data_IF_758711487914
#
_entry.id   IF_758711487914
#
_cell.length_a   1.000
_cell.length_b   1.000
_cell.length_c   1.000
_cell.angle_alpha   90.00
_cell.angle_beta   90.00
_cell.angle_gamma   90.00
#
_symmetry.space_group_name_H-M   'P 1'
#
loop_
_entity.id
_entity.type
_entity.pdbx_description
1 polymer ?
#
# COMPACT_ATOMS: atom_id res chain seq x y z
N UNK A 1 -18.29 11.02 22.80
CA UNK A 1 -17.39 11.16 23.06
C UNK A 1 -16.96 9.90 24.02
N UNK A 2 -16.32 8.54 22.62
CA UNK A 2 -15.64 7.21 23.21
C UNK A 2 -14.93 6.85 22.59
N UNK A 3 -14.93 7.08 20.80
CA UNK A 3 -14.47 6.92 19.80
C UNK A 3 -13.01 7.38 19.81
N UNK A 4 -12.39 8.16 20.07
CA UNK A 4 -10.96 9.04 20.35
C UNK A 4 -9.87 8.43 21.56
N UNK A 5 -10.25 7.46 21.76
CA UNK A 5 -9.64 7.12 23.02
C UNK A 5 -8.74 5.62 22.54
N UNK A 6 -9.46 5.17 21.15
CA UNK A 6 -8.99 3.58 20.85
C UNK A 6 -7.59 3.79 20.09
N UNK A 7 -6.84 5.06 19.52
CA UNK A 7 -6.30 5.24 18.55
C UNK A 7 -4.59 5.89 19.47
N UNK A 8 -4.18 4.63 19.86
CA UNK A 8 -2.89 4.58 20.69
C UNK A 8 -2.26 3.43 20.14
N UNK A 9 -2.57 2.57 19.42
CA UNK A 9 -2.29 1.12 18.88
C UNK A 9 -1.38 2.17 17.36
N UNK A 10 0.22 1.00 17.55
CA UNK A 10 0.84 1.21 16.63
C UNK A 10 -0.14 0.79 15.72
N UNK A 11 -0.35 1.16 14.13
CA UNK A 11 -0.79 0.23 13.10
C UNK A 11 0.11 -1.09 12.78
N UNK A 12 -0.57 -2.18 13.33
CA UNK A 12 -0.10 -3.65 12.97
C UNK A 12 0.91 -3.65 11.57
N UNK A 13 1.75 -4.99 11.21
CA UNK A 13 2.00 -5.10 10.02
C UNK A 13 0.61 -5.60 8.77
N UNK A 14 -0.32 -6.40 9.51
CA UNK A 14 -2.00 -6.36 8.49
C UNK A 14 -2.10 -5.24 7.61
N UNK A 15 -2.48 -3.80 8.86
CA UNK A 15 -2.49 -2.41 8.24
C UNK A 15 -1.49 -1.44 7.44
N UNK A 16 -0.27 -2.16 7.13
CA UNK A 16 0.43 -2.02 6.53
C UNK A 16 1.00 -2.31 5.19
N UNK A 17 -0.37 -3.17 4.64
CA UNK A 17 -0.26 -4.06 3.34
C UNK A 17 -1.59 -3.42 2.67
N UNK A 18 -1.62 -2.92 1.45
CA UNK A 18 -2.57 -2.51 0.32
C UNK A 18 -2.95 -3.66 -0.72
N UNK A 19 -3.40 -3.95 -1.43
CA UNK A 19 -4.20 -3.75 -2.67
C UNK A 19 -3.39 -3.11 -3.49
N UNK A 20 -3.32 -3.29 -4.58
CA UNK A 20 -2.66 -2.35 -5.44
C UNK A 20 -3.92 -1.26 -5.33
N UNK A 21 -4.86 -1.49 -6.28
CA UNK A 21 -5.73 -0.77 -5.57
C UNK A 21 -6.29 0.01 -4.86
N UNK A 22 -6.44 -0.10 -3.19
CA UNK A 22 -6.26 0.70 -2.14
C UNK A 22 -5.19 1.61 -2.21
N UNK A 23 -3.72 1.29 -2.66
CA UNK A 23 -2.35 1.87 -3.09
C UNK A 23 -2.89 3.07 -3.65
N UNK A 24 -3.74 2.40 -4.96
CA UNK A 24 -3.52 4.12 -6.11
C UNK A 24 -4.24 4.71 -5.58
N UNK A 25 -5.67 4.49 -4.86
CA UNK A 25 -6.15 5.48 -4.07
C UNK A 25 -5.89 6.12 -3.33
N UNK A 26 -4.65 5.59 -2.14
CA UNK A 26 -4.25 5.97 -0.97
C UNK A 26 -3.17 7.07 -1.04
N UNK A 27 -2.70 6.35 -2.42
CA UNK A 27 -1.40 7.85 -3.17
C UNK A 27 -2.19 8.89 -4.14
N UNK A 28 -3.56 8.58 -4.60
CA UNK A 28 -3.95 9.32 -5.74
C UNK A 28 -3.38 9.12 -7.29
N UNK A 29 -2.69 7.91 -7.86
CA UNK A 29 -2.14 7.61 -8.64
C UNK A 29 -3.58 7.34 -9.64
N UNK A 30 -3.63 6.96 -10.89
CA UNK A 30 -4.33 6.60 -11.57
C UNK A 30 -4.63 5.14 -11.73
N UNK A 31 -5.51 4.74 -11.79
CA UNK A 31 -5.76 3.24 -12.12
C UNK A 31 -5.15 2.27 -12.75
N UNK A 32 -4.45 0.93 -12.62
CA UNK A 32 -3.47 0.11 -12.66
C UNK A 32 -2.03 0.50 -12.55
N UNK A 33 -1.72 1.80 -11.96
CA UNK A 33 -0.64 2.25 -12.10
C UNK A 33 0.49 1.41 -11.22
N UNK A 34 -0.21 1.09 -10.03
CA UNK A 34 0.83 0.39 -9.18
C UNK A 34 0.92 -1.42 -10.08
N UNK A 35 -0.22 -1.91 -10.52
CA UNK A 35 0.17 -3.24 -10.87
C UNK A 35 1.40 -2.65 -12.25
N UNK A 36 1.30 -1.78 -13.20
CA UNK A 36 2.21 -1.45 -14.04
C UNK A 36 3.86 -1.62 -13.28
N UNK A 37 3.90 -0.79 -12.25
CA UNK A 37 5.00 -0.99 -11.71
C UNK A 37 5.61 -2.16 -11.13
N UNK A 38 4.51 -3.04 -10.64
CA UNK A 38 5.15 -4.08 -9.82
C UNK A 38 5.34 -4.71 -11.69
N UNK A 39 4.98 -5.40 -12.72
CA UNK A 39 5.11 -5.65 -13.92
C UNK A 39 6.78 -4.80 -14.25
N UNK A 40 6.69 -3.71 -13.87
CA UNK A 40 8.35 -3.44 -14.09
C UNK A 40 9.20 -3.36 -13.47
N UNK A 41 8.98 -4.47 -12.45
CA UNK A 41 10.14 -4.82 -11.47
C UNK A 41 10.55 -3.65 -10.35
N UNK A 42 9.42 -2.03 -10.49
CA UNK A 42 10.34 -0.91 -9.55
C UNK A 42 9.96 -1.56 -7.78
N UNK A 43 9.55 -2.93 -7.26
CA UNK A 43 9.05 -3.02 -6.24
C UNK A 43 10.08 -4.19 -5.70
N UNK A 44 10.70 -4.14 -4.98
CA UNK A 44 11.68 -5.53 -4.58
C UNK A 44 10.81 -6.74 -4.56
N UNK A 45 11.26 -7.61 -4.01
CA UNK A 45 10.90 -9.15 -3.92
C UNK A 45 9.69 -9.20 -2.75
N UNK A 46 10.59 -8.72 -1.54
CA UNK A 46 9.40 -8.93 -0.38
C UNK A 46 8.66 -7.54 -0.17
N UNK A 47 8.75 -6.47 -0.99
CA UNK A 47 7.10 -5.37 -1.45
C UNK A 47 6.04 -5.78 -2.01
N UNK A 48 6.14 -6.60 -3.10
CA UNK A 48 5.23 -6.57 -3.81
C UNK A 48 4.94 -8.48 -3.71
N UNK A 49 3.60 -8.64 -3.69
CA UNK A 49 3.03 -10.00 -3.87
C UNK A 49 2.09 -10.51 -4.32
N UNK A 50 1.78 -11.73 -5.31
CA UNK A 50 0.63 -12.05 -5.84
C UNK A 50 -0.08 -12.44 -4.64
N UNK A 51 -1.60 -12.32 -4.31
CA UNK A 51 -2.36 -12.89 -3.24
C UNK A 51 -3.96 -13.41 -4.13
N UNK A 52 -3.85 -14.88 -4.93
CA UNK A 52 -4.90 -15.23 -5.50
C UNK A 52 -5.12 -14.06 -6.84
N UNK A 53 -6.02 -13.73 -7.21
CA UNK A 53 -5.99 -12.19 -8.33
C UNK A 53 -6.03 -10.99 -8.25
N UNK A 54 -5.59 -10.71 -7.11
CA UNK A 54 -4.86 -8.95 -6.32
C UNK A 54 -3.55 -8.97 -6.20
N UNK A 55 -2.96 -8.07 -6.83
CA UNK A 55 -1.53 -7.72 -6.26
C UNK A 55 -1.88 -7.17 -4.62
N UNK A 56 -0.83 -7.26 -3.67
CA UNK A 56 -0.22 -6.80 -2.45
C UNK A 56 0.85 -6.25 -2.82
N UNK A 57 0.66 -5.03 -2.13
CA UNK A 57 2.36 -3.98 -1.68
C UNK A 57 2.22 -3.90 -0.26
N UNK A 58 3.22 -3.50 0.13
CA UNK A 58 3.68 -3.01 1.32
C UNK A 58 3.68 -1.09 1.34
N UNK A 59 3.24 -0.59 2.70
CA UNK A 59 3.22 0.53 2.91
C UNK A 59 5.07 1.03 2.52
N UNK A 60 6.00 0.86 3.25
CA UNK A 60 7.22 0.70 2.98
C UNK A 60 7.59 0.89 1.79
N UNK A 61 7.13 -0.45 0.51
CA UNK A 61 7.40 -0.08 -0.65
C UNK A 61 6.95 0.90 -1.62
N UNK A 62 5.77 1.66 -0.80
CA UNK A 62 5.26 2.43 -1.43
C UNK A 62 5.45 4.14 -1.12
N UNK A 63 5.84 4.06 0.03
CA UNK A 63 6.46 5.33 0.18
C UNK A 63 8.46 5.84 -0.69
N UNK A 64 8.85 3.88 -0.38
CA UNK A 64 9.78 4.21 -0.94
C UNK A 64 9.79 4.58 -2.85
N UNK A 65 8.82 4.55 -3.43
CA UNK A 65 8.66 4.68 -5.08
C UNK A 65 7.80 5.77 -5.41
N UNK A 66 6.56 6.06 -4.43
CA UNK A 66 6.21 7.69 -4.38
C UNK A 66 6.12 8.36 -3.46
N UNK A 67 6.97 8.26 -2.58
CA UNK A 67 6.98 9.37 -1.35
C UNK A 67 5.47 8.88 -0.17
N UNK A 68 5.43 9.70 0.65
CA UNK A 68 4.42 9.10 1.20
C UNK A 68 2.89 10.10 0.87
N UNK A 69 2.07 9.25 1.16
CA UNK A 69 0.82 9.20 0.68
C UNK A 69 -0.01 10.65 0.86
N UNK A 70 -0.38 11.26 -0.27
CA UNK A 70 -0.86 12.69 -0.25
C UNK A 70 -2.11 13.17 0.35
N UNK A 71 -2.69 12.18 1.82
CA UNK A 71 -3.57 12.13 2.26
C UNK A 71 -3.60 12.60 3.75
#
# INVERSE_FOLDING_TARGET
MVESELIKGEPTSLFRVYTAREAEEKWGLGYNTVNKWINRGKFRVNEARKSGGTWLVTHAGMVRITGEPKK
#
